data_IF_376494431658
#
_entry.id   IF_376494431658
#
_cell.length_a   1.000
_cell.length_b   1.000
_cell.length_c   1.000
_cell.angle_alpha   90.00
_cell.angle_beta   90.00
_cell.angle_gamma   90.00
#
_symmetry.space_group_name_H-M   'P 1'
#
loop_
_entity.id
_entity.type
_entity.pdbx_description
1 polymer ?
#
# COMPACT_ATOMS: atom_id res chain seq x y z
N UNK A 1 -59.61 -14.39 4.45
CA UNK A 1 -58.42 -13.76 4.17
C UNK A 1 -56.89 -14.29 4.17
N UNK A 2 -56.48 -14.58 3.90
CA UNK A 2 -55.24 -15.03 4.06
C UNK A 2 -54.24 -13.94 3.72
N UNK A 3 -53.45 -13.30 4.68
CA UNK A 3 -52.79 -12.82 4.78
C UNK A 3 -51.38 -13.02 3.34
N UNK A 4 -51.10 -12.34 1.92
CA UNK A 4 -50.22 -12.68 1.35
C UNK A 4 -49.01 -12.57 2.33
N UNK A 5 -47.94 -13.49 2.13
CA UNK A 5 -46.49 -12.78 2.69
C UNK A 5 -45.97 -11.63 2.08
N UNK A 6 -45.90 -10.50 2.74
CA UNK A 6 -44.82 -9.92 2.39
C UNK A 6 -43.36 -9.98 2.16
N UNK A 7 -42.58 -9.13 0.79
CA UNK A 7 -41.34 -9.19 0.78
C UNK A 7 -40.61 -8.57 2.31
N UNK A 8 -41.42 -8.00 2.98
CA UNK A 8 -40.55 -7.21 4.34
C UNK A 8 -40.61 -8.76 5.15
N UNK A 9 -41.09 -9.93 4.94
CA UNK A 9 -41.30 -11.06 5.99
C UNK A 9 -39.65 -12.04 5.70
N UNK A 10 -39.38 -11.57 4.97
CA UNK A 10 -37.89 -12.31 4.31
C UNK A 10 -36.82 -12.02 5.20
N UNK A 11 -36.46 -13.21 5.53
CA UNK A 11 -35.00 -13.06 6.53
C UNK A 11 -34.07 -12.29 5.73
N UNK A 12 -33.26 -11.10 6.41
CA UNK A 12 -32.68 -10.23 5.88
C UNK A 12 -31.20 -10.38 4.85
N UNK A 13 -31.24 -12.02 5.33
CA UNK A 13 -30.31 -13.11 4.75
C UNK A 13 -29.88 -13.40 3.38
N UNK A 14 -31.67 -14.01 3.13
CA UNK A 14 -32.10 -13.96 1.68
C UNK A 14 -32.60 -13.10 1.18
N UNK A 15 -32.78 -12.10 1.46
CA UNK A 15 -33.31 -10.51 0.73
C UNK A 15 -31.61 -9.56 0.13
N UNK A 16 -30.53 -10.20 0.96
CA UNK A 16 -29.39 -9.84 0.15
C UNK A 16 -28.84 -10.71 -0.50
N UNK A 17 -29.00 -12.05 -0.55
CA UNK A 17 -28.57 -12.98 -1.34
C UNK A 17 -29.23 -12.60 -2.55
N UNK A 18 -30.88 -12.36 -3.05
CA UNK A 18 -31.60 -12.11 -4.43
C UNK A 18 -30.79 -10.33 -4.72
N UNK A 19 -30.90 -9.66 -3.96
CA UNK A 19 -30.36 -8.15 -4.28
C UNK A 19 -28.88 -8.57 -5.10
N UNK A 20 -27.63 -9.37 -4.53
CA UNK A 20 -26.69 -9.74 -5.10
C UNK A 20 -26.30 -10.22 -6.51
N UNK A 21 -27.69 -10.29 -6.77
CA UNK A 21 -28.15 -11.21 -7.96
C UNK A 21 -28.20 -10.13 -9.48
N UNK A 22 -28.60 -8.78 -8.82
CA UNK A 22 -29.39 -7.86 -9.67
C UNK A 22 -27.99 -7.04 -10.16
N UNK A 23 -28.21 -6.50 -11.14
CA UNK A 23 -26.80 -6.02 -12.15
C UNK A 23 -26.81 -4.08 -10.83
N UNK A 24 -26.24 -3.52 -11.03
CA UNK A 24 -25.53 -2.05 -10.18
C UNK A 24 -26.87 -1.32 -9.64
N UNK A 25 -27.17 -0.67 -11.16
CA UNK A 25 -28.15 -0.10 -11.17
C UNK A 25 -29.61 -0.49 -10.87
N UNK A 26 -30.03 -1.53 -10.89
CA UNK A 26 -31.20 -1.82 -10.27
C UNK A 26 -30.70 -2.52 -8.69
N UNK A 27 -29.63 -2.52 -8.27
CA UNK A 27 -29.48 -2.85 -7.13
C UNK A 27 -29.68 -1.29 -6.37
N UNK A 28 -29.33 -0.24 -7.62
CA UNK A 28 -28.88 0.90 -6.84
C UNK A 28 -30.68 1.68 -6.45
N UNK A 29 -31.56 0.98 -7.41
CA UNK A 29 -33.02 1.66 -7.32
C UNK A 29 -33.70 0.76 -6.24
N UNK A 30 -33.32 -0.48 -5.89
CA UNK A 30 -33.51 -1.34 -4.67
C UNK A 30 -33.45 -0.82 -3.06
N UNK A 31 -32.02 -0.07 -3.05
CA UNK A 31 -31.99 0.59 -2.20
C UNK A 31 -32.96 2.01 -2.16
N UNK A 32 -33.55 2.53 -2.96
CA UNK A 32 -34.61 3.38 -2.66
C UNK A 32 -36.13 2.87 -2.43
N UNK A 33 -36.21 1.49 -1.90
CA UNK A 33 -37.88 1.15 -2.56
C UNK A 33 -38.07 0.96 -0.92
N UNK A 34 -37.75 0.53 0.30
CA UNK A 34 -38.05 0.75 1.75
C UNK A 34 -36.56 0.92 2.28
N UNK A 35 -36.96 1.00 3.57
CA UNK A 35 -35.69 0.97 4.61
C UNK A 35 -35.02 -0.60 5.12
N UNK A 36 -35.68 -1.29 5.34
CA UNK A 36 -34.95 -2.54 5.21
C UNK A 36 -34.61 -2.91 4.48
N UNK A 37 -34.85 -2.52 2.75
CA UNK A 37 -33.84 -2.86 1.71
C UNK A 37 -32.45 -1.71 1.97
N UNK A 38 -32.55 -0.81 1.86
CA UNK A 38 -31.87 0.30 1.87
C UNK A 38 -30.76 -0.40 3.34
N UNK A 39 -31.15 -1.02 4.30
CA UNK A 39 -30.30 -1.08 5.27
C UNK A 39 -29.28 -2.44 4.72
N UNK A 40 -29.97 -3.31 4.33
CA UNK A 40 -29.44 -4.50 3.83
C UNK A 40 -28.04 -4.29 2.89
N UNK A 41 -28.81 -3.23 1.84
CA UNK A 41 -27.83 -2.97 0.84
C UNK A 41 -26.60 -2.22 1.57
N UNK A 42 -26.83 -1.38 2.28
CA UNK A 42 -26.27 -0.57 3.46
C UNK A 42 -25.22 -1.38 4.31
N UNK A 43 -25.80 -2.25 5.51
CA UNK A 43 -24.77 -3.10 5.99
C UNK A 43 -24.44 -4.13 5.69
N UNK A 44 -24.81 -4.42 4.49
CA UNK A 44 -23.58 -5.19 3.82
C UNK A 44 -22.92 -5.24 2.29
N UNK A 45 -22.61 -4.10 1.74
CA UNK A 45 -22.04 -3.30 1.52
C UNK A 45 -22.36 -3.84 -0.39
N UNK A 46 -23.83 -4.28 -0.32
CA UNK A 46 -23.82 -4.89 -1.26
C UNK A 46 -23.48 -4.37 -3.38
N UNK A 47 -23.96 -3.09 -3.08
CA UNK A 47 -24.19 -2.10 -4.41
C UNK A 47 -22.30 -2.40 -4.67
N UNK A 48 -21.51 -2.42 -3.48
CA UNK A 48 -19.90 -2.09 -4.04
C UNK A 48 -19.48 -3.82 -4.25
N UNK A 49 -20.02 -4.58 -3.56
CA UNK A 49 -19.90 -5.87 -3.88
C UNK A 49 -20.37 -6.27 -5.50
N UNK A 50 -21.40 -5.89 -5.68
CA UNK A 50 -21.97 -6.31 -7.03
C UNK A 50 -21.35 -5.21 -8.23
N UNK A 51 -20.89 -3.76 -7.57
CA UNK A 51 -20.48 -2.88 -8.33
C UNK A 51 -18.47 -2.84 -9.05
N UNK A 52 -17.81 -4.39 -8.66
CA UNK A 52 -16.85 -4.88 -8.77
C UNK A 52 -16.81 -5.92 -9.31
N UNK A 53 -17.75 -6.33 -9.29
CA UNK A 53 -18.24 -7.49 -10.07
C UNK A 53 -18.56 -7.37 -12.25
N UNK A 54 -19.23 -5.81 -12.02
CA UNK A 54 -18.98 -5.36 -13.80
C UNK A 54 -17.53 -4.72 -14.12
N UNK A 55 -17.02 -5.41 -15.15
CA UNK A 55 -16.17 -5.53 -15.79
C UNK A 55 -15.69 -3.66 -15.82
N UNK A 56 -14.75 -3.16 -15.07
CA UNK A 56 -14.34 -1.72 -15.04
C UNK A 56 -13.30 -1.40 -16.25
N UNK A 57 -13.66 -1.05 -17.55
CA UNK A 57 -13.72 -0.34 -17.90
C UNK A 57 -11.56 0.34 -17.42
N UNK A 58 -10.82 -0.16 -18.10
CA UNK A 58 -9.62 0.55 -17.87
C UNK A 58 -9.53 1.78 -18.24
N UNK A 59 -9.56 2.85 -17.04
CA UNK A 59 -9.94 4.03 -17.33
C UNK A 59 -8.40 5.05 -17.64
N UNK A 60 -7.13 4.31 -17.40
CA UNK A 60 -6.16 4.99 -17.45
C UNK A 60 -5.47 4.28 -16.95
N UNK A 61 -3.69 4.87 -17.01
CA UNK A 61 -2.26 4.09 -16.11
C UNK A 61 -1.64 5.53 -15.85
N UNK A 62 -1.49 5.61 -14.60
CA UNK A 62 -0.22 6.51 -14.38
C UNK A 62 1.34 5.92 -14.27
N UNK A 63 2.04 6.69 -14.88
CA UNK A 63 3.38 6.08 -15.08
C UNK A 63 4.61 7.15 -14.04
N UNK A 64 5.13 7.16 -13.14
CA UNK A 64 6.24 7.73 -12.56
C UNK A 64 7.75 8.06 -13.53
N UNK A 65 7.81 8.96 -13.78
CA UNK A 65 9.34 9.36 -14.30
C UNK A 65 10.22 9.67 -13.58
N UNK A 66 11.26 8.32 -13.88
CA UNK A 66 12.42 8.32 -13.16
C UNK A 66 13.57 9.26 -13.60
N UNK A 67 13.56 10.32 -14.12
CA UNK A 67 14.50 11.16 -14.21
C UNK A 67 13.69 12.72 -14.45
N UNK A 68 14.29 13.61 -14.61
CA UNK A 68 13.42 15.09 -14.91
C UNK A 68 13.03 15.38 -15.64
N UNK A 69 11.96 14.92 -16.16
CA UNK A 69 11.01 15.10 -17.38
C UNK A 69 11.00 16.79 -17.88
N UNK A 70 11.83 16.77 -19.15
CA UNK A 70 11.93 18.33 -19.43
C UNK A 70 10.62 19.45 -19.20
N UNK A 71 9.17 18.94 -18.86
CA UNK A 71 8.15 19.83 -18.63
C UNK A 71 7.98 19.80 -16.60
N UNK A 72 8.91 19.50 -15.94
CA UNK A 72 9.19 19.35 -14.50
C UNK A 72 8.45 18.36 -14.03
N UNK A 73 7.64 17.39 -14.84
CA UNK A 73 6.57 16.61 -13.94
C UNK A 73 6.86 15.57 -14.10
N UNK A 74 6.56 14.77 -12.17
CA UNK A 74 7.13 13.23 -11.91
C UNK A 74 6.43 11.94 -11.95
N UNK A 75 4.86 12.24 -12.62
CA UNK A 75 4.72 11.42 -13.16
C UNK A 75 3.54 11.92 -14.29
N UNK A 76 2.85 11.11 -14.74
CA UNK A 76 1.86 11.28 -16.32
C UNK A 76 0.81 10.20 -16.25
N UNK A 77 -0.28 10.70 -16.48
CA UNK A 77 -1.72 10.01 -16.71
C UNK A 77 -2.29 9.55 -17.81
N UNK A 78 -2.19 8.16 -18.70
CA UNK A 78 -2.20 8.22 -19.76
C UNK A 78 -3.51 7.40 -20.13
N UNK A 79 -4.59 7.99 -20.83
CA UNK A 79 -6.09 7.01 -20.80
C UNK A 79 -6.57 7.01 -22.05
N UNK A 80 -7.60 6.36 -22.64
CA UNK A 80 -8.35 5.77 -23.52
C UNK A 80 -9.47 7.83 -23.48
N UNK A 81 -9.47 8.08 -24.92
CA UNK A 81 -10.36 9.23 -25.14
C UNK A 81 -11.55 8.82 -24.78
N UNK A 82 -12.16 7.96 -24.09
CA UNK A 82 -13.77 7.93 -24.08
C UNK A 82 -14.01 7.68 -22.50
N UNK A 83 -14.28 8.72 -22.60
CA UNK A 83 -15.17 8.99 -20.58
C UNK A 83 -15.27 10.57 -20.04
N UNK A 84 -15.37 11.11 -18.94
CA UNK A 84 -14.95 11.87 -18.11
C UNK A 84 -14.06 12.02 -17.95
N UNK A 85 -13.22 13.22 -18.23
CA UNK A 85 -11.53 13.32 -17.89
C UNK A 85 -11.45 13.33 -16.11
N UNK A 86 -10.70 12.10 -15.81
CA UNK A 86 -9.67 12.04 -14.59
C UNK A 86 -8.69 12.64 -14.64
N UNK A 87 -8.88 13.66 -13.57
CA UNK A 87 -7.64 14.94 -13.28
C UNK A 87 -6.27 13.96 -12.79
N UNK A 88 -5.59 13.75 -14.16
CA UNK A 88 -4.75 12.96 -13.80
C UNK A 88 -3.18 13.72 -13.45
N UNK A 89 -3.39 15.23 -13.14
CA UNK A 89 -2.13 15.54 -12.75
C UNK A 89 -2.52 15.69 -11.46
N UNK A 90 -3.92 15.15 -10.49
CA UNK A 90 -3.64 14.85 -9.50
C UNK A 90 -4.07 16.77 -8.53
N UNK A 91 -4.09 17.51 -9.15
CA UNK A 91 -4.10 19.02 -9.12
C UNK A 91 -4.87 19.31 -7.88
N UNK A 92 -5.86 18.10 -7.16
CA UNK A 92 -6.73 18.92 -5.99
C UNK A 92 -5.86 18.07 -4.69
N UNK A 93 -4.83 17.62 -5.25
CA UNK A 93 -3.92 17.20 -3.70
C UNK A 93 -3.25 18.41 -3.28
N UNK A 94 -2.94 18.76 -2.43
CA UNK A 94 -2.35 19.58 -1.92
C UNK A 94 -0.73 19.62 -1.67
N UNK A 95 -0.23 20.83 -1.49
CA UNK A 95 1.07 20.72 -1.51
C UNK A 95 1.78 19.89 -3.01
N UNK A 96 1.60 19.86 -4.11
CA UNK A 96 1.87 19.04 -5.38
C UNK A 96 3.05 20.48 -5.08
N UNK A 97 4.28 19.85 -5.56
CA UNK A 97 5.41 20.60 -5.91
C UNK A 97 5.72 19.54 -7.66
N UNK A 98 6.15 20.74 -8.77
CA UNK A 98 6.26 19.86 -9.84
C UNK A 98 7.47 18.96 -9.69
N UNK A 99 8.57 18.66 -8.89
CA UNK A 99 9.39 17.85 -8.59
C UNK A 99 8.70 17.17 -7.20
N UNK A 100 9.07 16.50 -7.01
CA UNK A 100 9.43 15.15 -5.44
C UNK A 100 7.58 14.94 -5.57
N UNK A 101 6.95 14.00 -6.49
CA UNK A 101 5.80 13.70 -6.30
C UNK A 101 5.73 12.29 -7.11
N UNK A 102 5.45 11.30 -6.48
CA UNK A 102 5.13 9.85 -7.20
C UNK A 102 4.00 9.54 -6.66
N UNK A 103 3.09 8.33 -7.85
CA UNK A 103 2.24 7.67 -7.33
C UNK A 103 2.77 6.42 -6.55
N UNK A 104 2.68 6.02 -5.59
CA UNK A 104 3.56 4.64 -4.84
C UNK A 104 2.97 3.20 -4.84
N UNK A 105 0.99 3.82 -5.19
CA UNK A 105 0.95 2.56 -5.05
C UNK A 105 -0.52 2.36 -5.59
N UNK A 106 -1.48 1.50 -6.02
CA UNK A 106 -2.70 1.70 -6.74
C UNK A 106 -3.70 0.37 -6.33
N UNK A 107 -4.58 0.60 -5.60
CA UNK A 107 -5.89 -0.56 -5.68
C UNK A 107 -7.50 0.00 -5.70
N UNK A 108 -8.49 -0.35 -6.39
CA UNK A 108 -9.96 -0.21 -6.80
C UNK A 108 -9.99 1.15 -6.67
N UNK A 109 -9.16 1.95 -7.83
CA UNK A 109 -9.22 3.00 -7.77
C UNK A 109 -8.72 4.23 -7.23
N UNK A 110 -8.40 3.67 -5.64
CA UNK A 110 -7.26 4.43 -5.09
C UNK A 110 -5.99 4.49 -5.23
N UNK A 111 -5.41 5.72 -5.40
CA UNK A 111 -3.77 5.82 -5.02
C UNK A 111 -3.06 6.06 -4.09
N UNK A 112 -2.11 5.83 -3.83
CA UNK A 112 -1.21 6.29 -2.83
C UNK A 112 -0.10 6.66 -3.16
N UNK A 113 0.16 8.05 -3.05
CA UNK A 113 0.65 9.18 -3.37
C UNK A 113 1.49 9.77 -2.39
N UNK A 114 2.79 10.25 -2.80
CA UNK A 114 3.95 10.97 -1.97
C UNK A 114 4.14 12.59 -2.64
N UNK A 115 4.20 13.38 -1.95
CA UNK A 115 4.67 14.64 -2.26
C UNK A 115 6.10 14.98 -1.44
N UNK A 116 6.74 16.07 -1.26
CA UNK A 116 8.11 16.49 -0.66
C UNK A 116 7.41 16.58 0.62
N UNK A 117 6.32 16.94 0.90
CA UNK A 117 5.77 17.10 2.64
C UNK A 117 5.33 16.23 3.29
N UNK A 118 4.46 15.23 2.33
CA UNK A 118 3.40 14.45 3.03
C UNK A 118 2.66 13.48 1.96
N UNK A 119 2.25 12.60 2.62
CA UNK A 119 1.54 11.31 1.86
C UNK A 119 0.03 11.21 1.92
N UNK A 120 -0.55 10.82 0.75
CA UNK A 120 -2.06 10.85 0.64
C UNK A 120 -2.75 9.43 -0.24
N UNK A 121 -3.42 9.20 0.69
CA UNK A 121 -4.48 8.63 -0.26
C UNK A 121 -5.48 9.15 -1.39
N UNK A 122 -5.71 9.09 -2.44
CA UNK A 122 -6.72 9.55 -3.58
C UNK A 122 -7.13 8.88 -4.32
N UNK A 123 -8.64 9.64 -4.47
CA UNK A 123 -9.45 8.85 -5.45
C UNK A 123 -9.14 10.18 -6.47
N UNK A 124 -8.69 10.15 -7.51
CA UNK A 124 -8.67 10.57 -9.05
C UNK A 124 -10.10 10.78 -9.45
N UNK A 125 -11.21 10.01 -9.65
CA UNK A 125 -11.98 9.75 -10.05
C UNK A 125 -13.46 10.69 -9.26
N UNK A 126 -13.35 11.16 -8.08
CA UNK A 126 -13.86 11.98 -7.14
C UNK A 126 -13.33 13.04 -6.40
N UNK A 127 -12.29 13.42 -6.69
CA UNK A 127 -11.47 14.42 -6.87
C UNK A 127 -11.18 14.61 -5.35
N UNK A 128 -11.41 13.12 -4.02
CA UNK A 128 -10.87 13.06 -2.70
C UNK A 128 -9.99 12.90 -2.32
N UNK A 129 -9.26 13.18 -1.20
CA UNK A 129 -7.63 12.42 -0.54
C UNK A 129 -7.82 13.19 0.50
N UNK A 130 -7.20 11.94 1.41
CA UNK A 130 -6.80 11.84 3.07
C UNK A 130 -5.44 11.76 3.08
N UNK A 131 -5.05 12.56 4.14
CA UNK A 131 -3.47 12.88 4.29
C UNK A 131 -3.47 11.79 5.41
N UNK A 132 -2.14 11.25 5.51
CA UNK A 132 -1.57 9.98 6.12
C UNK A 132 -0.98 10.63 7.10
N UNK A 133 -1.33 10.49 8.49
CA UNK A 133 -0.65 10.33 9.67
C UNK A 133 1.64 10.57 9.70
N UNK A 134 1.67 11.43 10.14
CA UNK A 134 3.56 11.03 9.50
C UNK A 134 3.69 9.83 10.23
N UNK A 135 4.30 8.79 10.14
CA UNK A 135 4.93 7.65 10.23
C UNK A 135 5.68 7.87 11.81
N UNK A 136 5.31 7.16 13.10
CA UNK A 136 6.03 7.58 14.04
C UNK A 136 7.51 7.26 14.03
N UNK A 137 8.07 6.17 13.16
CA UNK A 137 9.33 6.03 13.31
C UNK A 137 10.04 6.05 12.03
N UNK A 138 10.07 7.45 11.48
CA UNK A 138 10.66 8.03 10.48
C UNK A 138 11.78 9.04 11.00
N UNK A 139 12.60 9.09 11.74
CA UNK A 139 13.41 10.20 11.38
C UNK A 139 13.47 11.07 10.48
N UNK A 140 13.53 12.53 11.20
CA UNK A 140 13.71 13.24 9.86
C UNK A 140 14.43 13.37 8.51
N UNK A 141 15.66 12.60 8.99
CA UNK A 141 16.90 12.52 7.74
C UNK A 141 16.99 11.54 7.15
N UNK A 142 15.88 12.00 5.68
CA UNK A 142 15.91 11.26 4.72
C UNK A 142 15.53 12.74 3.84
N UNK A 143 17.29 12.29 2.94
CA UNK A 143 17.70 13.07 2.04
C UNK A 143 16.58 13.47 0.72
N UNK A 144 16.62 14.90 0.27
CA UNK A 144 15.87 15.02 -1.00
C UNK A 144 15.22 14.61 -2.05
N UNK A 145 16.06 13.56 -2.07
CA UNK A 145 16.28 12.56 -3.26
C UNK A 145 15.50 11.36 -3.58
N UNK A 146 14.71 10.93 -2.28
CA UNK A 146 14.32 9.51 -1.79
C UNK A 146 12.78 9.24 -2.72
N UNK A 147 12.37 9.51 -3.35
CA UNK A 147 10.70 9.17 -3.64
C UNK A 147 10.66 7.79 -3.89
N UNK A 148 11.61 6.89 -4.00
CA UNK A 148 11.61 5.64 -4.34
C UNK A 148 11.56 4.39 -3.42
N UNK A 149 12.06 4.50 -1.93
CA UNK A 149 12.69 4.02 -1.16
C UNK A 149 11.75 3.38 -0.34
N UNK A 150 10.59 3.87 -0.39
CA UNK A 150 9.06 3.62 0.88
C UNK A 150 8.54 2.80 0.43
N UNK A 151 9.02 1.00 1.01
CA UNK A 151 8.11 0.01 0.92
C UNK A 151 6.95 0.02 1.53
N UNK A 152 5.66 0.96 0.95
CA UNK A 152 4.41 1.06 1.51
C UNK A 152 3.61 0.81 0.41
N UNK A 153 2.37 -0.28 0.42
CA UNK A 153 1.59 -0.38 -0.20
C UNK A 153 0.07 -0.30 0.16
N UNK A 154 -0.52 -0.19 -0.41
CA UNK A 154 -2.39 0.47 -0.47
C UNK A 154 -2.72 -1.25 -0.23
N UNK A 155 -4.08 -1.38 0.46
CA UNK A 155 -4.74 -2.18 0.86
C UNK A 155 -6.47 -1.81 0.69
N UNK A 156 -7.03 -2.15 -0.30
CA UNK A 156 -8.11 -1.49 -0.49
C UNK A 156 -9.39 -2.63 -1.35
N UNK A 157 -9.66 -3.44 -0.21
CA UNK A 157 -11.02 -4.37 -1.34
C UNK A 157 -12.73 -3.53 -0.81
N UNK A 158 -13.53 -2.75 -1.42
CA UNK A 158 -14.16 -2.32 -1.18
C UNK A 158 -15.52 -3.83 -1.33
N UNK A 159 -14.87 -4.89 -1.46
CA UNK A 159 -16.36 -5.73 -1.12
C UNK A 159 -15.89 -6.23 0.21
N UNK A 160 -14.81 -6.77 0.76
CA UNK A 160 -14.62 -6.74 2.44
C UNK A 160 -14.87 -5.53 2.98
N UNK A 161 -14.11 -4.42 2.70
CA UNK A 161 -14.69 -2.92 3.68
C UNK A 161 -14.21 -1.71 3.25
N UNK A 162 -14.83 -0.88 3.44
CA UNK A 162 -15.04 0.44 3.41
C UNK A 162 -13.86 1.25 3.84
N UNK A 163 -13.45 0.93 4.43
CA UNK A 163 -11.75 1.50 4.85
C UNK A 163 -10.58 1.11 4.31
N UNK A 164 -9.69 1.44 4.10
CA UNK A 164 -8.83 0.98 3.14
C UNK A 164 -7.10 0.92 4.71
N UNK A 165 -6.45 -0.02 4.30
CA UNK A 165 -5.19 -0.11 5.32
C UNK A 165 -3.98 0.09 4.26
N UNK A 166 -2.71 0.94 4.69
CA UNK A 166 -1.34 1.10 4.29
C UNK A 166 -0.54 0.48 5.06
N UNK A 167 0.46 -0.59 4.36
CA UNK A 167 1.30 -1.20 4.99
C UNK A 167 2.78 -0.52 4.95
N UNK A 168 3.30 -0.29 5.47
CA UNK A 168 4.60 0.19 5.63
C UNK A 168 5.51 -1.11 6.47
N UNK A 169 6.39 -1.32 5.32
CA UNK A 169 7.35 -2.57 5.72
C UNK A 169 9.05 -1.75 6.02
N UNK A 170 9.91 -2.20 7.19
CA UNK A 170 10.40 -1.60 7.82
C UNK A 170 11.85 -1.86 6.38
N UNK A 171 12.87 -0.57 6.12
CA UNK A 171 13.64 -0.83 5.06
C UNK A 171 14.86 -1.86 5.73
N UNK A 172 15.64 -2.45 5.05
CA UNK A 172 16.92 -3.69 5.25
C UNK A 172 17.56 -2.80 5.66
N UNK A 173 18.19 -3.40 6.87
CA UNK A 173 19.03 -2.72 7.70
C UNK A 173 20.61 -2.48 6.73
N UNK A 174 20.72 -0.90 6.57
CA UNK A 174 21.48 -0.08 5.99
C UNK A 174 22.95 -0.70 6.62
N UNK A 175 23.96 -0.29 5.88
CA UNK A 175 25.58 -0.68 5.96
C UNK A 175 25.32 0.01 7.10
N UNK A 176 26.10 -0.01 8.39
CA UNK A 176 27.06 0.98 9.51
C UNK A 176 27.66 1.95 8.48
N UNK A 177 27.30 3.44 9.13
CA UNK A 177 27.55 4.43 8.14
C UNK A 177 28.57 5.02 8.40
N UNK A 178 29.27 4.75 9.45
CA UNK A 178 30.44 4.87 9.88
C UNK A 178 31.91 4.05 9.77
N UNK A 179 32.87 4.04 8.78
CA UNK A 179 34.16 3.51 8.89
C UNK A 179 34.41 4.51 10.04
N UNK A 180 35.52 4.03 10.88
CA UNK A 180 36.14 4.60 12.06
C UNK A 180 37.00 5.98 11.54
N UNK A 181 35.85 7.25 11.69
CA UNK A 181 37.04 8.07 11.25
C UNK A 181 38.17 8.58 12.23
N UNK A 182 39.25 8.12 12.05
CA UNK A 182 40.20 8.57 13.15
C UNK A 182 40.46 10.06 13.78
N UNK A 183 39.18 10.27 14.59
CA UNK A 183 39.15 11.33 15.48
C UNK A 183 40.79 11.85 15.88
N UNK A 184 41.35 12.17 15.70
CA UNK A 184 42.65 12.84 16.95
C UNK A 184 41.90 13.31 18.25
N UNK A 185 42.37 12.58 19.05
CA UNK A 185 41.58 13.38 20.05
C UNK A 185 39.78 12.77 20.54
N UNK A 186 39.73 11.92 21.47
CA UNK A 186 38.65 11.96 22.14
C UNK A 186 38.23 10.42 22.35
N UNK A 187 37.98 9.91 23.73
CA UNK A 187 38.02 8.41 24.37
C UNK A 187 36.78 7.92 24.14
N UNK A 188 36.76 7.33 22.81
CA UNK A 188 35.44 6.43 22.45
C UNK A 188 35.93 6.34 20.98
N UNK A 189 36.89 4.90 20.55
CA UNK A 189 37.30 4.41 19.33
C UNK A 189 36.49 3.19 19.42
N UNK A 190 35.68 3.43 18.17
CA UNK A 190 35.34 2.47 17.47
C UNK A 190 36.45 1.89 17.12
N UNK A 191 36.71 0.15 17.26
CA UNK A 191 37.99 0.44 16.52
C UNK A 191 37.54 -0.71 14.61
N UNK A 192 38.24 -0.48 14.09
CA UNK A 192 37.93 -0.73 12.84
C UNK A 192 37.53 -2.27 12.90
N UNK A 193 38.37 -2.93 13.76
CA UNK A 193 37.70 -4.53 13.98
C UNK A 193 36.23 -4.42 14.69
N UNK A 194 35.95 -3.49 15.23
CA UNK A 194 34.55 -3.90 15.56
C UNK A 194 32.95 -3.37 14.71
N UNK A 195 33.83 -2.55 13.74
CA UNK A 195 33.21 -1.99 12.61
C UNK A 195 33.09 -2.88 11.92
N UNK A 196 33.84 -3.92 11.12
CA UNK A 196 34.08 -5.49 10.29
C UNK A 196 33.05 -6.22 10.97
N UNK A 197 33.25 -6.32 12.59
CA UNK A 197 32.28 -7.34 13.36
C UNK A 197 31.38 -7.19 13.06
N UNK A 198 30.25 -6.09 13.69
CA UNK A 198 28.95 -5.38 13.46
C UNK A 198 28.35 -5.61 11.79
N UNK A 199 29.41 -5.22 10.91
CA UNK A 199 28.91 -5.32 9.77
C UNK A 199 28.83 -6.67 9.50
N UNK A 200 29.93 -7.91 9.55
CA UNK A 200 29.88 -8.74 9.00
C UNK A 200 28.46 -9.45 9.80
N UNK A 201 28.30 -9.41 10.86
CA UNK A 201 27.25 -9.90 11.87
C UNK A 201 25.47 -9.62 11.35
N UNK A 202 25.63 -8.32 11.09
CA UNK A 202 24.38 -7.77 10.21
C UNK A 202 24.53 -7.98 9.12
N UNK A 203 25.54 -8.57 8.19
CA UNK A 203 25.58 -8.89 6.95
C UNK A 203 24.65 -10.42 6.52
N UNK A 204 25.68 -11.30 7.46
CA UNK A 204 25.13 -12.49 7.75
C UNK A 204 23.58 -13.13 8.48
N UNK A 205 22.80 -11.70 8.84
CA UNK A 205 21.53 -11.75 9.23
C UNK A 205 20.89 -12.26 8.36
N UNK A 206 19.72 -13.31 8.85
CA UNK A 206 18.66 -13.80 7.90
C UNK A 206 17.62 -13.23 7.42
N UNK A 207 17.15 -12.97 5.83
CA UNK A 207 16.72 -12.04 5.46
C UNK A 207 15.08 -12.91 4.60
N UNK A 208 13.81 -12.43 4.50
CA UNK A 208 13.48 -11.59 5.72
C UNK A 208 13.80 -11.97 7.10
N UNK A 209 13.62 -11.37 8.21
CA UNK A 209 13.46 -11.68 9.44
C UNK A 209 12.50 -12.41 9.82
N UNK A 210 12.84 -13.52 10.99
CA UNK A 210 11.84 -14.56 11.14
C UNK A 210 10.62 -13.74 12.12
N UNK A 211 11.09 -12.58 12.48
CA UNK A 211 9.60 -11.16 12.94
C UNK A 211 9.91 -9.91 12.33
N UNK A 212 8.95 -9.72 11.61
CA UNK A 212 8.98 -8.64 10.55
C UNK A 212 8.40 -7.56 11.40
N UNK A 213 8.51 -6.27 12.03
CA UNK A 213 8.36 -5.44 12.24
C UNK A 213 7.53 -4.42 10.87
N UNK A 214 6.23 -4.07 11.03
CA UNK A 214 5.16 -3.73 9.98
C UNK A 214 4.67 -2.27 10.92
N UNK A 215 4.40 -1.24 10.00
CA UNK A 215 3.47 -0.34 10.76
C UNK A 215 2.26 -0.79 9.77
N UNK A 216 1.08 -0.99 10.27
CA UNK A 216 -0.09 -0.41 9.59
C UNK A 216 -1.00 0.90 9.99
N UNK A 217 -1.43 1.13 8.96
CA UNK A 217 -2.64 2.32 9.16
C UNK A 217 -3.93 2.11 8.52
N UNK A 218 -4.99 2.48 9.13
CA UNK A 218 -6.12 1.92 9.26
C UNK A 218 -7.41 3.25 8.83
N UNK A 219 -7.97 3.76 7.95
CA UNK A 219 -8.62 4.83 7.76
C UNK A 219 -10.10 4.67 8.43
N UNK A 220 -9.86 2.98 9.51
CA UNK A 220 -11.29 3.55 10.21
C UNK A 220 -10.97 4.02 11.37
N UNK A 221 -9.88 4.07 12.18
CA UNK A 221 -9.43 4.63 13.28
C UNK A 221 -8.62 5.84 12.97
N UNK A 222 -8.03 5.70 11.42
CA UNK A 222 -7.04 7.05 11.51
C UNK A 222 -5.64 6.90 12.24
N UNK A 223 -5.59 6.12 12.98
CA UNK A 223 -4.52 5.45 13.04
C UNK A 223 -3.15 4.69 12.62
N UNK A 224 -1.73 4.71 13.11
CA UNK A 224 -0.95 3.72 12.72
C UNK A 224 -1.08 2.50 14.17
N UNK A 225 -0.76 1.46 13.76
CA UNK A 225 -0.61 0.37 14.14
C UNK A 225 0.45 -0.41 14.34
N UNK A 226 1.31 -0.79 15.44
CA UNK A 226 2.73 -1.70 15.40
C UNK A 226 2.13 -2.82 15.29
N UNK A 227 2.70 -3.71 14.25
CA UNK A 227 2.40 -5.02 13.87
C UNK A 227 3.50 -5.83 13.56
N UNK A 228 3.55 -7.18 13.93
CA UNK A 228 4.65 -8.18 13.93
C UNK A 228 4.29 -9.37 13.07
N UNK A 229 5.20 -9.27 11.52
CA UNK A 229 4.74 -10.72 11.07
C UNK A 229 5.84 -11.87 11.63
N UNK A 230 5.42 -13.25 11.23
CA UNK A 230 6.10 -14.41 11.31
C UNK A 230 6.41 -14.81 9.95
N UNK A 231 7.52 -14.90 9.83
CA UNK A 231 7.87 -15.99 8.53
C UNK A 231 7.29 -17.38 8.82
N UNK A 232 7.20 -17.83 7.52
CA UNK A 232 7.17 -19.36 7.26
C UNK A 232 8.01 -19.52 6.57
N UNK A 233 8.48 -20.76 6.67
CA UNK A 233 9.53 -21.33 5.87
C UNK A 233 10.99 -20.43 6.49
N UNK A 234 12.34 -21.10 5.73
CA UNK A 234 13.25 -20.64 6.33
C UNK A 234 13.52 -19.51 5.41
N UNK A 235 14.61 -18.92 5.87
CA UNK A 235 14.79 -17.79 5.35
C UNK A 235 15.54 -17.91 3.67
N UNK A 236 15.26 -16.85 2.66
CA UNK A 236 15.43 -16.89 1.82
C UNK A 236 17.15 -16.52 1.19
N UNK A 237 17.67 -15.73 2.14
CA UNK A 237 18.66 -15.05 1.74
C UNK A 237 19.38 -14.21 3.17
N UNK A 238 20.28 -13.47 2.78
CA UNK A 238 21.17 -13.45 3.72
C UNK A 238 21.20 -11.51 3.69
N UNK A 239 20.93 -10.37 4.53
CA UNK A 239 20.90 -9.31 4.46
C UNK A 239 21.91 -8.75 3.63
N UNK A 240 23.15 -9.35 3.88
CA UNK A 240 24.48 -9.12 2.41
C UNK A 240 23.84 -9.30 1.36
N UNK A 241 23.66 -10.45 0.64
CA UNK A 241 23.17 -11.03 -0.25
C UNK A 241 21.78 -9.67 -0.93
N UNK A 242 20.98 -9.49 0.23
CA UNK A 242 19.81 -7.61 -0.32
C UNK A 242 20.56 -6.75 -0.76
N UNK A 243 21.73 -6.82 -0.12
CA UNK A 243 22.73 -5.22 -0.12
C UNK A 243 23.66 -5.27 -1.58
N UNK A 244 24.05 -6.31 -1.93
CA UNK A 244 25.02 -6.82 -2.67
C UNK A 244 24.02 -6.57 -3.92
N UNK A 245 22.59 -7.03 -4.00
CA UNK A 245 21.45 -6.87 -5.21
C UNK A 245 22.01 -5.60 -6.12
N UNK A 246 22.45 -5.58 -6.97
CA UNK A 246 22.38 -4.09 -7.89
C UNK A 246 21.21 -3.63 -8.45
N UNK A 247 19.89 -4.66 -8.27
CA UNK A 247 18.67 -3.94 -8.26
C UNK A 247 18.04 -3.13 -6.77
N UNK A 248 18.84 -3.48 -5.93
CA UNK A 248 18.73 -3.08 -4.90
C UNK A 248 18.46 -1.39 -4.54
N UNK A 249 17.00 -0.99 -3.42
CA UNK A 249 16.80 0.89 -3.81
C UNK A 249 18.40 1.03 -3.35
N UNK A 250 18.94 0.26 -2.74
CA UNK A 250 20.74 0.65 -1.41
C UNK A 250 21.63 1.28 -2.50
N UNK A 251 21.37 1.06 -4.30
CA UNK A 251 22.29 0.85 -5.18
C UNK A 251 21.57 2.32 -5.99
N UNK A 252 22.76 3.60 -6.25
CA UNK A 252 22.57 4.78 -6.56
C UNK A 252 21.64 5.02 -7.64
N UNK A 253 21.64 3.94 -8.60
CA UNK A 253 21.10 4.62 -10.03
C UNK A 253 19.77 3.38 -10.41
N UNK A 254 18.96 2.91 -10.03
CA UNK A 254 17.96 2.42 -10.42
C UNK A 254 17.18 1.86 -9.59
N UNK A 255 16.00 2.79 -8.80
CA UNK A 255 15.04 2.27 -7.84
C UNK A 255 13.86 1.49 -8.50
N UNK A 256 14.34 0.43 -8.87
CA UNK A 256 13.10 -0.69 -9.39
C UNK A 256 12.18 -0.69 -8.11
N UNK A 257 11.20 0.10 -8.26
CA UNK A 257 10.01 0.01 -7.03
C UNK A 257 9.36 -1.52 -7.32
N UNK A 258 9.75 -1.74 -6.25
CA UNK A 258 8.97 -3.61 -6.23
C UNK A 258 7.46 -3.46 -5.70
N UNK A 259 6.66 -4.54 -6.44
CA UNK A 259 5.48 -3.74 -6.20
C UNK A 259 4.89 -4.85 -5.64
N UNK A 260 3.35 -4.93 -5.02
CA UNK A 260 2.85 -6.26 -4.01
C UNK A 260 1.35 -5.81 -4.71
N UNK A 261 0.66 -7.43 -4.51
CA UNK A 261 -0.45 -7.65 -5.40
C UNK A 261 -1.36 -8.36 -3.96
N UNK A 262 -2.31 -7.84 -3.60
CA UNK A 262 -3.67 -8.92 -3.18
C UNK A 262 -4.17 -9.48 -3.96
N UNK A 263 -4.30 -10.81 -3.57
CA UNK A 263 -4.94 -12.06 -3.97
C UNK A 263 -5.16 -13.03 -3.45
N UNK A 264 -6.62 -13.44 -3.70
CA UNK A 264 -6.69 -14.94 -2.88
C UNK A 264 -6.93 -14.57 -1.20
N UNK A 265 -7.43 -13.33 -0.47
CA UNK A 265 -6.94 -13.25 0.65
C UNK A 265 -5.65 -13.49 0.99
N UNK A 266 -4.57 -13.32 0.48
CA UNK A 266 -3.43 -13.53 0.82
C UNK A 266 -2.98 -12.25 -0.15
N UNK A 267 -1.79 -10.90 0.55
CA UNK A 267 -1.20 -10.36 -0.02
C UNK A 267 0.23 -10.60 -0.50
N UNK A 268 1.10 -10.18 -1.29
CA UNK A 268 1.84 -10.49 -2.15
C UNK A 268 3.21 -9.31 -2.49
N UNK A 269 3.91 -9.49 -1.39
CA UNK A 269 5.34 -8.63 -2.02
C UNK A 269 6.26 -9.10 -2.81
N UNK A 270 6.73 -8.35 -3.82
CA UNK A 270 7.89 -8.49 -4.53
C UNK A 270 9.31 -8.07 -3.77
N UNK A 271 10.17 -8.55 -3.50
CA UNK A 271 11.78 -8.22 -2.58
C UNK A 271 12.51 -7.69 -3.35
N UNK A 272 13.83 -7.27 -2.49
CA UNK A 272 14.66 -7.43 -3.10
C UNK A 272 14.84 -9.03 -3.25
N UNK A 273 16.39 -8.88 -4.24
CA UNK A 273 17.15 -10.57 -4.41
C UNK A 273 15.91 -10.95 -5.18
N UNK A 274 14.28 -10.67 -5.86
CA UNK A 274 13.63 -11.71 -6.29
C UNK A 274 12.71 -12.05 -6.06
N UNK A 275 12.49 -12.55 -4.76
CA UNK A 275 11.78 -13.32 -3.86
C UNK A 275 10.78 -12.85 -3.72
N UNK A 276 9.40 -13.32 -3.16
CA UNK A 276 8.05 -12.93 -2.70
C UNK A 276 7.54 -13.55 -1.58
N UNK A 277 7.25 -12.24 -0.79
CA UNK A 277 6.64 -12.81 0.52
C UNK A 277 5.51 -12.23 0.67
N UNK A 278 4.87 -13.50 1.05
CA UNK A 278 3.10 -14.10 0.77
C UNK A 278 2.71 -13.45 2.31
N UNK A 279 1.17 -12.49 2.67
CA UNK A 279 1.04 -12.21 4.19
C UNK A 279 -0.37 -13.20 3.94
N UNK A 280 -1.01 -13.79 4.93
CA UNK A 280 -1.79 -14.36 5.09
C UNK A 280 -2.65 -13.66 5.97
N UNK A 281 -4.27 -13.61 5.73
CA UNK A 281 -5.49 -13.44 6.89
C UNK A 281 -4.99 -12.30 7.84
N UNK A 282 -5.77 -10.86 7.47
CA UNK A 282 -5.15 -9.90 8.17
C UNK A 282 -5.65 -9.75 9.71
N UNK A 283 -6.70 -10.28 10.14
CA UNK A 283 -7.13 -10.37 11.36
C UNK A 283 -7.00 -10.96 12.91
N UNK A 284 -5.93 -11.89 12.12
CA UNK A 284 -5.17 -12.61 13.54
C UNK A 284 -3.84 -13.43 12.86
N UNK A 285 -3.17 -13.06 13.32
CA UNK A 285 -2.13 -13.68 13.15
C UNK A 285 -1.39 -14.04 11.65
N UNK A 286 -0.65 -12.84 11.36
CA UNK A 286 0.08 -12.51 9.54
C UNK A 286 1.10 -13.33 9.72
N UNK A 287 1.27 -14.37 8.64
CA UNK A 287 2.42 -15.73 8.42
C UNK A 287 3.13 -15.12 7.08
N UNK A 288 4.45 -14.85 7.01
CA UNK A 288 5.49 -14.13 5.61
C UNK A 288 5.71 -15.46 4.97
N UNK A 289 5.42 -15.89 4.04
CA UNK A 289 6.07 -16.91 3.34
C UNK A 289 6.93 -16.66 2.24
N UNK A 290 7.87 -16.83 2.18
CA UNK A 290 9.00 -16.75 1.24
C UNK A 290 9.51 -17.56 0.19
#
# INVERSE_FOLDING_TARGET
MGSHPSVNDLPGELLAEILRRLPPRSLAACRSVCTLWRAVVDARGILLAVAHLVPRSLRGIFINYLRHHPLGRSHGFFSRAAGQPVDGGLSFVPGQTRRYCSVLDHRNGLLLYETKTAMYVCNPATRRWATLPTLPRLTPVHHPYSNYGRRMYLMFDPTVSLHYHVFFFSEVPKEPTKSPRIRRGGSHLSTAADYKHERNTLGSAEWPPYMYPVQVFSSRTSQWEDRQLVREGGAAVTVSDVRSDGSSPLSDRMRLRRHAVYWQESFYVHCDTGFVMRYGQIDAMVKCFC
#
